data_IF_287278181707
#
_entry.id   IF_287278181707
#
_cell.length_a   1.000
_cell.length_b   1.000
_cell.length_c   1.000
_cell.angle_alpha   90.00
_cell.angle_beta   90.00
_cell.angle_gamma   90.00
#
_symmetry.space_group_name_H-M   'P 1'
#
loop_
_entity.id
_entity.type
_entity.pdbx_description
1 polymer ?
#
# COMPACT_ATOMS: atom_id res chain seq x y z
N UNK A 1 11.14 -52.78 19.96
CA UNK A 1 11.06 -51.23 19.91
C UNK A 1 12.42 -50.87 20.13
N UNK A 2 13.08 -49.98 19.27
CA UNK A 2 14.17 -49.17 19.97
C UNK A 2 13.54 -47.88 20.39
N UNK A 3 14.68 -47.78 21.52
CA UNK A 3 14.52 -46.93 22.55
C UNK A 3 15.23 -45.71 21.97
N UNK A 4 13.99 -44.55 21.57
CA UNK A 4 14.55 -43.39 21.20
C UNK A 4 15.87 -43.05 21.65
N UNK A 5 16.82 -42.44 21.12
CA UNK A 5 17.84 -42.03 21.90
C UNK A 5 17.51 -40.73 22.64
N UNK A 6 17.79 -39.66 23.85
CA UNK A 6 17.30 -38.78 24.54
C UNK A 6 17.65 -37.43 23.26
N UNK A 7 18.85 -37.86 22.79
CA UNK A 7 18.91 -36.62 21.51
C UNK A 7 17.97 -36.66 20.43
N UNK A 8 17.84 -37.84 19.77
CA UNK A 8 16.97 -37.78 18.87
C UNK A 8 15.45 -37.23 19.66
N UNK A 9 14.86 -37.68 20.81
CA UNK A 9 13.51 -37.31 21.46
C UNK A 9 13.93 -35.50 21.52
N UNK A 10 14.85 -35.27 22.12
CA UNK A 10 14.94 -32.97 22.07
C UNK A 10 14.69 -32.78 20.78
N UNK A 11 15.97 -33.11 19.41
CA UNK A 11 15.57 -32.71 17.92
C UNK A 11 13.86 -33.06 17.86
N UNK A 12 13.29 -33.65 17.95
CA UNK A 12 11.88 -34.03 17.34
C UNK A 12 11.02 -33.02 18.10
N UNK A 13 10.80 -32.83 19.48
CA UNK A 13 10.19 -32.06 20.28
C UNK A 13 10.34 -30.38 19.91
N UNK A 14 11.87 -30.47 19.25
CA UNK A 14 12.13 -28.76 18.96
C UNK A 14 11.24 -28.73 17.39
N UNK A 15 11.53 -29.18 16.85
CA UNK A 15 11.19 -29.43 15.28
C UNK A 15 9.75 -29.24 15.23
N UNK A 16 8.37 -30.01 16.49
CA UNK A 16 7.23 -30.02 16.65
C UNK A 16 7.06 -28.88 17.31
N UNK A 17 7.63 -28.08 18.37
CA UNK A 17 7.18 -26.89 18.96
C UNK A 17 7.47 -25.72 17.77
N UNK A 18 8.40 -25.74 16.79
CA UNK A 18 8.71 -25.12 15.68
C UNK A 18 7.33 -25.39 14.49
N UNK A 19 7.25 -26.31 14.24
CA UNK A 19 6.17 -26.29 13.28
C UNK A 19 4.92 -25.63 14.03
N UNK A 20 4.63 -25.84 15.08
CA UNK A 20 2.97 -25.32 15.78
C UNK A 20 3.11 -24.13 15.73
N UNK A 21 4.20 -23.28 16.36
CA UNK A 21 4.67 -21.97 16.39
C UNK A 21 4.46 -21.17 14.81
N UNK A 22 5.26 -21.99 13.68
CA UNK A 22 5.19 -21.28 12.66
C UNK A 22 3.88 -21.53 11.80
N UNK A 23 3.02 -22.96 12.32
CA UNK A 23 1.79 -22.90 11.74
C UNK A 23 0.71 -21.81 12.43
N UNK A 24 0.65 -21.70 13.73
CA UNK A 24 -0.42 -20.42 14.32
C UNK A 24 -0.15 -18.86 14.54
N UNK A 25 1.64 -18.79 13.82
CA UNK A 25 1.55 -17.69 13.64
C UNK A 25 1.67 -17.43 12.17
N UNK A 26 0.92 -16.82 11.85
CA UNK A 26 0.25 -16.29 10.59
C UNK A 26 1.73 -16.13 9.23
N UNK A 27 2.99 -16.41 9.66
CA UNK A 27 4.38 -16.16 8.92
C UNK A 27 5.39 -15.20 9.64
N UNK A 28 4.42 -14.43 11.17
CA UNK A 28 5.53 -13.28 11.81
C UNK A 28 6.30 -13.39 12.16
N UNK A 29 6.84 -14.95 12.51
CA UNK A 29 7.45 -15.63 13.77
C UNK A 29 9.37 -15.55 13.03
N UNK A 30 9.55 -15.06 11.86
CA UNK A 30 10.64 -15.08 11.46
C UNK A 30 12.01 -14.15 12.33
N UNK A 31 12.41 -14.77 12.94
CA UNK A 31 13.57 -13.66 14.04
C UNK A 31 14.62 -12.86 13.36
N UNK A 32 14.45 -13.01 12.18
CA UNK A 32 15.63 -12.26 11.52
C UNK A 32 14.97 -11.73 10.26
N UNK A 33 13.60 -11.27 10.56
CA UNK A 33 12.59 -10.44 9.29
C UNK A 33 12.60 -9.37 10.02
N UNK A 34 13.52 -7.99 9.49
CA UNK A 34 13.08 -6.40 10.00
C UNK A 34 11.80 -6.40 9.37
N UNK A 35 11.10 -7.24 8.60
CA UNK A 35 9.94 -7.09 7.72
C UNK A 35 8.99 -7.58 7.65
N UNK A 36 7.59 -7.90 8.62
CA UNK A 36 6.62 -8.48 7.99
C UNK A 36 6.35 -8.56 6.90
N UNK A 37 6.88 -8.43 5.81
CA UNK A 37 6.57 -8.67 4.69
C UNK A 37 6.17 -10.35 4.42
N UNK A 38 4.69 -10.87 3.94
CA UNK A 38 4.68 -12.23 3.35
C UNK A 38 3.48 -12.64 4.41
N UNK A 39 2.94 -11.86 5.77
CA UNK A 39 2.04 -12.78 6.64
C UNK A 39 0.74 -12.72 6.58
N UNK A 40 -0.08 -11.70 5.32
CA UNK A 40 -1.25 -11.30 4.83
C UNK A 40 -1.36 -12.71 3.88
N UNK A 41 -0.64 -13.29 3.63
CA UNK A 41 -1.05 -14.49 2.59
C UNK A 41 -2.49 -14.77 2.51
N UNK A 42 -3.51 -14.31 2.02
CA UNK A 42 -4.81 -13.89 1.91
C UNK A 42 -5.94 -12.83 2.21
N UNK A 43 -5.44 -11.86 3.02
CA UNK A 43 -5.89 -11.34 3.81
C UNK A 43 -5.68 -9.98 2.65
N UNK A 44 -7.03 -9.12 2.43
CA UNK A 44 -7.31 -7.93 1.78
C UNK A 44 -6.07 -6.67 2.48
N UNK A 45 -5.16 -5.90 1.83
CA UNK A 45 -4.62 -4.94 2.07
C UNK A 45 -4.75 -4.14 1.47
N UNK A 46 -4.34 -2.82 2.31
CA UNK A 46 -4.66 -1.35 1.73
C UNK A 46 -3.04 -0.84 1.53
N UNK A 47 -2.93 0.12 0.35
CA UNK A 47 -1.42 0.84 0.62
C UNK A 47 -1.95 1.93 -0.47
N UNK A 48 -1.10 3.15 -0.50
CA UNK A 48 -1.24 4.36 -1.22
C UNK A 48 0.02 4.06 -2.15
N UNK A 49 -0.31 5.30 -3.19
CA UNK A 49 0.30 4.94 -4.84
C UNK A 49 -0.25 6.69 -5.41
N UNK A 50 1.08 7.33 -5.63
CA UNK A 50 0.84 8.37 -6.37
C UNK A 50 1.26 8.59 -7.60
N UNK A 51 0.39 8.64 -8.78
CA UNK A 51 0.91 8.96 -10.06
C UNK A 51 1.58 10.68 -10.76
N UNK A 52 2.36 10.67 -11.25
CA UNK A 52 2.37 11.51 -11.98
C UNK A 52 1.73 12.06 -13.34
N UNK A 53 0.79 13.25 -13.10
CA UNK A 53 -0.10 13.44 -14.42
C UNK A 53 0.13 14.97 -15.32
N UNK A 54 1.21 15.09 -14.50
CA UNK A 54 1.59 16.94 -15.49
C UNK A 54 1.42 16.88 -17.06
N UNK A 55 1.77 15.31 -17.85
CA UNK A 55 2.01 15.41 -18.82
C UNK A 55 0.53 14.51 -19.91
N UNK A 56 -0.51 14.60 -19.00
CA UNK A 56 -1.46 13.78 -19.44
C UNK A 56 -2.31 14.54 -20.47
N UNK A 57 -3.10 13.64 -21.14
CA UNK A 57 -4.02 14.34 -22.41
C UNK A 57 -5.41 14.83 -21.00
N UNK A 58 -5.96 15.64 -21.56
CA UNK A 58 -7.39 16.24 -21.46
C UNK A 58 -8.27 14.88 -21.53
N UNK A 59 -8.52 14.36 -22.27
CA UNK A 59 -9.21 12.97 -22.21
C UNK A 59 -8.72 11.83 -21.73
N UNK A 60 -7.49 11.24 -20.90
CA UNK A 60 -7.62 10.67 -20.10
C UNK A 60 -7.87 11.23 -18.48
N UNK A 61 -7.41 12.50 -18.34
CA UNK A 61 -8.18 13.53 -17.03
C UNK A 61 -9.08 13.11 -16.68
N UNK A 62 -10.22 12.39 -17.29
CA UNK A 62 -11.68 12.31 -17.10
C UNK A 62 -11.98 11.04 -16.53
N UNK A 63 -10.63 9.99 -17.04
CA UNK A 63 -10.61 8.94 -16.59
C UNK A 63 -9.86 8.31 -15.13
N UNK A 64 -9.74 9.53 -14.95
CA UNK A 64 -8.20 9.83 -13.53
C UNK A 64 -9.58 8.98 -12.52
N UNK A 65 -10.89 9.35 -12.55
CA UNK A 65 -11.68 8.89 -11.20
C UNK A 65 -12.08 8.08 -11.10
N UNK A 66 -12.17 7.34 -12.20
CA UNK A 66 -12.91 5.65 -12.38
C UNK A 66 -12.15 5.14 -11.49
N UNK A 67 -12.32 3.41 -11.09
CA UNK A 67 -11.25 2.85 -10.27
C UNK A 67 -11.39 1.79 -11.29
N UNK A 68 -9.89 1.57 -11.43
CA UNK A 68 -9.31 0.70 -12.31
C UNK A 68 -7.99 -0.08 -11.61
N UNK A 69 -7.78 -1.14 -12.90
CA UNK A 69 -6.64 -2.01 -12.28
C UNK A 69 -5.28 -1.25 -12.18
N UNK A 70 -4.15 -1.42 -11.02
CA UNK A 70 -3.05 -0.95 -11.11
C UNK A 70 -2.47 -0.65 -12.45
N UNK A 71 -2.64 -1.58 -12.68
CA UNK A 71 -1.63 -1.98 -14.48
C UNK A 71 -2.36 -1.23 -15.59
N UNK A 72 -3.11 -0.47 -15.23
CA UNK A 72 -3.99 0.61 -17.03
C UNK A 72 -3.96 2.11 -16.20
N UNK A 73 -3.31 2.31 -15.10
CA UNK A 73 -4.08 4.07 -14.36
C UNK A 73 -2.96 4.67 -15.21
N UNK A 74 -3.63 5.97 -15.68
CA UNK A 74 -2.78 7.20 -16.41
C UNK A 74 -1.74 7.42 -15.75
N UNK A 75 -0.93 8.14 -16.44
CA UNK A 75 0.50 9.59 -15.90
C UNK A 75 1.72 8.02 -15.38
N UNK A 76 2.27 8.59 -15.13
CA UNK A 76 3.70 8.19 -14.98
C UNK A 76 3.86 7.85 -13.07
N UNK A 77 4.69 6.74 -12.96
CA UNK A 77 4.90 6.53 -11.35
C UNK A 77 5.77 7.63 -10.80
N UNK A 78 4.83 8.30 -9.56
CA UNK A 78 5.46 8.84 -9.06
C UNK A 78 6.69 8.28 -7.44
N UNK A 79 7.69 7.99 -7.84
CA UNK A 79 8.81 7.27 -7.21
C UNK A 79 8.84 8.24 -5.57
N UNK A 80 8.48 8.18 -4.27
CA UNK A 80 8.64 8.65 -3.92
C UNK A 80 9.92 8.74 -2.80
N UNK A 81 10.78 8.06 -3.07
CA UNK A 81 12.37 8.11 -2.94
C UNK A 81 13.13 9.09 -3.27
N UNK A 82 12.71 9.35 -4.09
CA UNK A 82 13.37 10.59 -5.19
C UNK A 82 12.93 12.11 -4.25
N UNK A 83 12.09 11.93 -3.99
CA UNK A 83 11.73 12.97 -3.12
C UNK A 83 12.10 13.08 -1.33
N UNK A 84 12.73 12.10 -1.23
CA UNK A 84 13.09 11.72 0.28
C UNK A 84 12.03 10.97 1.31
N UNK A 85 10.76 10.53 0.73
CA UNK A 85 9.63 9.68 1.39
C UNK A 85 9.93 8.46 1.25
N UNK A 86 9.95 8.15 2.78
CA UNK A 86 9.71 6.76 2.98
C UNK A 86 8.28 6.30 2.36
N UNK A 87 8.40 4.95 1.70
CA UNK A 87 6.75 4.90 1.01
C UNK A 87 5.94 4.35 1.78
N UNK A 88 6.56 3.57 2.62
CA UNK A 88 5.96 3.15 3.58
C UNK A 88 5.22 3.84 5.03
N UNK A 89 5.69 5.38 5.51
CA UNK A 89 5.18 6.25 5.88
C UNK A 89 4.09 6.75 4.99
N UNK A 90 4.33 7.69 3.52
CA UNK A 90 3.21 7.79 2.68
C UNK A 90 2.24 6.92 2.52
N UNK A 91 2.36 5.52 2.42
CA UNK A 91 1.16 5.43 2.48
C UNK A 91 0.06 4.94 3.85
N UNK A 92 0.90 4.98 5.00
CA UNK A 92 0.35 4.83 6.17
C UNK A 92 -0.50 6.16 6.33
N UNK A 93 0.32 7.27 5.59
CA UNK A 93 -0.30 8.57 5.85
C UNK A 93 -1.70 8.60 5.28
N UNK A 94 -1.68 8.38 4.29
CA UNK A 94 -2.55 8.92 3.11
C UNK A 94 -3.57 7.61 3.75
N UNK A 95 -3.27 5.77 3.60
CA UNK A 95 -4.40 5.31 4.35
C UNK A 95 -4.99 4.99 5.23
N UNK A 96 -4.46 5.67 6.14
CA UNK A 96 -5.01 5.89 7.79
C UNK A 96 -5.77 7.36 7.96
N UNK A 97 -5.57 8.33 6.77
CA UNK A 97 -6.23 9.64 7.13
C UNK A 97 -7.56 9.41 7.04
N UNK A 98 -8.81 9.51 7.70
CA UNK A 98 -10.03 9.63 7.14
C UNK A 98 -10.12 11.05 7.31
N UNK A 99 -10.40 12.06 7.69
CA UNK A 99 -10.47 13.67 7.65
C UNK A 99 -9.13 14.10 6.72
N UNK A 100 -9.04 14.96 5.84
CA UNK A 100 -8.55 16.11 5.39
C UNK A 100 -8.60 17.25 5.84
N UNK A 101 -7.84 17.96 6.55
CA UNK A 101 -7.64 19.05 6.71
C UNK A 101 -6.63 19.59 6.24
N UNK A 102 -6.80 20.98 6.45
CA UNK A 102 -5.86 22.16 5.09
C UNK A 102 -4.51 21.30 5.93
N UNK A 103 -3.79 21.68 7.33
CA UNK A 103 -3.03 21.04 7.24
C UNK A 103 -2.38 19.62 7.42
N UNK A 104 -3.48 18.93 6.87
CA UNK A 104 -3.17 17.57 6.53
C UNK A 104 -2.48 17.48 4.95
N UNK A 105 -3.30 18.31 4.37
CA UNK A 105 -3.00 18.29 2.67
C UNK A 105 -1.49 19.17 2.34
N UNK A 106 -1.55 20.22 3.27
CA UNK A 106 -0.36 20.93 3.20
C UNK A 106 1.28 20.34 3.73
N UNK A 107 0.61 19.60 4.76
CA UNK A 107 2.02 18.35 5.07
C UNK A 107 2.17 17.47 3.79
N UNK A 108 0.73 16.97 3.36
CA UNK A 108 1.47 15.98 2.13
C UNK A 108 1.68 16.40 0.85
N UNK A 109 1.45 17.88 0.84
CA UNK A 109 2.46 19.10 -0.55
C UNK A 109 3.86 18.55 -0.19
N UNK A 110 3.65 19.06 0.80
CA UNK A 110 5.43 19.16 1.52
C UNK A 110 6.27 17.94 1.22
N UNK A 111 5.96 16.86 1.74
CA UNK A 111 6.12 14.98 1.83
C UNK A 111 6.53 14.84 0.58
N UNK A 112 5.69 15.13 -0.49
CA UNK A 112 5.47 14.94 -1.69
C UNK A 112 6.74 16.00 -2.16
N UNK A 113 7.01 17.08 -2.40
CA UNK A 113 7.79 17.86 -2.85
C UNK A 113 7.22 18.59 -3.61
N UNK A 114 6.06 18.93 -4.17
CA UNK A 114 5.06 19.13 -4.98
C UNK A 114 5.40 21.05 -5.02
N UNK A 115 5.78 21.41 -3.93
CA UNK A 115 5.68 22.64 -3.97
C UNK A 115 7.13 23.31 -4.28
N UNK A 116 8.53 22.68 -4.93
CA UNK A 116 9.27 22.71 -5.69
C UNK A 116 9.28 22.16 -7.01
N UNK A 117 8.88 21.23 -7.04
CA UNK A 117 8.59 20.04 -8.48
C UNK A 117 7.70 21.09 -9.40
N UNK A 118 7.04 21.30 -9.15
CA UNK A 118 5.89 21.78 -10.28
C UNK A 118 4.76 21.13 -10.67
N UNK A 119 4.87 19.62 -10.18
CA UNK A 119 4.51 18.54 -10.33
C UNK A 119 2.80 18.62 -10.40
N UNK A 120 1.98 17.73 -10.90
CA UNK A 120 0.39 17.52 -10.59
C UNK A 120 0.76 15.89 -10.22
N UNK A 121 0.24 15.51 -9.16
CA UNK A 121 0.09 14.20 -8.91
C UNK A 121 -1.46 13.66 -8.71
N UNK A 122 -2.24 12.31 -8.87
CA UNK A 122 -3.00 11.71 -8.19
C UNK A 122 -2.53 11.10 -7.42
N UNK A 123 -3.48 10.66 -6.08
CA UNK A 123 -3.16 10.02 -5.10
C UNK A 123 -4.30 8.98 -5.60
N UNK A 124 -3.97 7.50 -5.22
CA UNK A 124 -4.46 6.25 -5.38
C UNK A 124 -4.64 5.85 -3.71
N UNK A 125 -5.70 5.41 -3.28
CA UNK A 125 -6.00 4.13 -2.82
C UNK A 125 -5.81 2.98 -3.50
N UNK A 126 -4.90 1.73 -2.85
CA UNK A 126 -4.75 0.48 -3.65
C UNK A 126 -5.46 -0.74 -2.42
N UNK A 127 -6.36 -1.14 -3.47
CA UNK A 127 -6.72 -2.03 -2.55
C UNK A 127 -6.13 -4.10 -3.31
N UNK A 128 -5.30 -4.75 -2.61
CA UNK A 128 -4.92 -5.97 -3.23
C UNK A 128 -5.74 -7.08 -2.52
N UNK A 129 -6.80 -7.79 -3.09
CA UNK A 129 -7.48 -8.76 -2.34
C UNK A 129 -7.93 -10.11 -3.43
N UNK A 130 -7.74 -11.22 -3.13
CA UNK A 130 -8.12 -12.49 -3.92
C UNK A 130 -9.53 -11.92 -4.25
N UNK A 131 -9.76 -12.42 -5.27
CA UNK A 131 -10.87 -12.64 -6.14
C UNK A 131 -12.02 -13.94 -6.36
N UNK A 132 -12.98 -14.15 -6.52
CA UNK A 132 -13.16 -15.32 -6.26
C UNK A 132 -13.07 -16.45 -6.90
N UNK A 133 -12.17 -16.08 -8.32
CA UNK A 133 -11.47 -16.67 -9.34
C UNK A 133 -10.17 -17.40 -8.35
N UNK A 134 -9.85 -17.20 -6.87
CA UNK A 134 -8.71 -16.83 -6.32
C UNK A 134 -7.60 -16.53 -7.29
N UNK A 135 -7.50 -15.62 -8.07
CA UNK A 135 -6.33 -15.09 -8.68
C UNK A 135 -6.34 -13.22 -7.76
N UNK A 136 -5.12 -13.10 -7.81
CA UNK A 136 -5.13 -11.63 -7.09
C UNK A 136 -5.28 -10.28 -7.69
N UNK A 137 -6.31 -9.64 -7.00
CA UNK A 137 -6.94 -8.36 -7.98
C UNK A 137 -6.32 -7.18 -6.88
N UNK A 138 -5.85 -6.82 -8.03
CA UNK A 138 -5.09 -5.20 -7.70
C UNK A 138 -6.11 -3.76 -7.88
N UNK A 139 -6.87 -3.42 -7.27
CA UNK A 139 -7.72 -2.30 -7.53
C UNK A 139 -7.08 -0.86 -7.38
N UNK A 140 -6.97 0.18 -7.77
CA UNK A 140 -6.62 1.23 -7.27
C UNK A 140 -8.21 2.46 -7.49
N UNK A 141 -8.15 3.62 -6.37
CA UNK A 141 -8.94 3.71 -6.10
C UNK A 141 -8.95 5.54 -5.91
N UNK A 142 -8.78 6.54 -6.92
CA UNK A 142 -8.73 7.60 -6.98
C UNK A 142 -9.53 8.16 -5.42
N UNK A 143 -8.20 8.85 -4.67
CA UNK A 143 -8.94 9.99 -3.76
C UNK A 143 -8.50 11.29 -4.21
N UNK A 144 -7.69 11.85 -4.79
CA UNK A 144 -7.59 13.27 -5.12
C UNK A 144 -6.11 13.62 -6.04
N UNK A 145 -6.41 14.79 -6.81
CA UNK A 145 -5.10 15.16 -7.16
C UNK A 145 -5.02 16.51 -6.83
N UNK A 146 -3.74 16.63 -6.47
CA UNK A 146 -2.84 17.22 -5.67
C UNK A 146 -1.63 18.20 -6.42
N UNK A 147 -1.71 19.56 -6.84
CA UNK A 147 -0.44 20.32 -7.28
C UNK A 147 0.14 21.46 -6.15
N UNK A 148 0.78 22.12 -6.31
CA UNK A 148 1.43 23.29 -5.75
C UNK A 148 -0.24 23.85 -5.00
N UNK A 149 -0.59 24.49 -6.18
CA UNK A 149 -1.93 25.49 -6.15
C UNK A 149 -3.27 25.04 -6.04
N UNK A 150 -3.35 23.54 -6.54
CA UNK A 150 -4.52 23.18 -6.71
C UNK A 150 -4.68 21.81 -6.13
N UNK A 151 -5.96 21.52 -5.34
CA UNK A 151 -6.08 20.34 -4.98
C UNK A 151 -7.91 19.95 -5.23
N UNK A 152 -7.92 18.70 -5.99
CA UNK A 152 -9.70 18.70 -6.23
C UNK A 152 -9.54 17.14 -5.53
N UNK A 153 -10.79 17.42 -4.69
CA UNK A 153 -10.72 15.64 -4.27
C UNK A 153 -11.94 15.10 -5.30
N UNK A 154 -11.98 13.44 -5.53
CA UNK A 154 -12.69 12.67 -6.47
C UNK A 154 -13.92 12.73 -6.03
N UNK A 155 -14.69 13.71 -7.40
CA UNK A 155 -15.93 13.49 -7.21
C UNK A 155 -17.40 12.98 -6.94
N UNK A 156 -16.67 11.79 -6.49
CA UNK A 156 -17.42 10.08 -6.78
C UNK A 156 -17.58 9.93 -5.55
N UNK A 157 -16.80 10.20 -4.29
CA UNK A 157 -16.52 9.53 -3.17
C UNK A 157 -17.07 10.70 -2.43
N UNK A 158 -17.93 10.60 -1.64
CA UNK A 158 -18.45 11.69 -0.36
C UNK A 158 -17.00 11.42 0.74
N UNK A 159 -16.75 12.88 0.83
CA UNK A 159 -15.08 12.88 1.81
C UNK A 159 -15.12 13.44 3.13
N UNK A 160 -16.85 13.88 3.48
CA UNK A 160 -17.69 14.20 4.53
C UNK A 160 -17.82 13.61 5.86
N UNK A 161 -17.03 12.27 5.58
CA UNK A 161 -17.11 11.04 6.70
C UNK A 161 -15.94 10.45 7.35
#
# INVERSE_FOLDING_TARGET
MQKINKAKKGIVITLVVYLILVATHLGEFWPFSIYPMFSQAGNPWNRAMARDISDLTPDLYDQIWDQQNVNQLPGEPFVMRQHGVDQIDYSNFVSKTTLWSDRRIDALRNVLGLNYSGKTVVIYRVRGAFSDQKNVEIQAFPLMILSVDSLIFNPKVDHDQ
#
